data_IF_150306989227
#
_entry.id   IF_150306989227
#
_cell.length_a   1.000
_cell.length_b   1.000
_cell.length_c   1.000
_cell.angle_alpha   90.00
_cell.angle_beta   90.00
_cell.angle_gamma   90.00
#
_symmetry.space_group_name_H-M   'P 1'
#
loop_
_entity.id
_entity.type
_entity.pdbx_description
1 polymer ?
#
# COMPACT_ATOMS: atom_id res chain seq x y z
N UNK A 1 -16.27 0.68 -52.56
CA UNK A 1 -16.35 1.61 -51.30
C UNK A 1 -15.65 0.33 -50.33
N UNK A 2 -14.42 0.83 -49.49
CA UNK A 2 -13.56 -0.26 -49.05
C UNK A 2 -13.86 0.35 -47.59
N UNK A 3 -13.58 1.60 -47.03
CA UNK A 3 -13.39 2.42 -46.18
C UNK A 3 -13.66 2.40 -44.63
N UNK A 4 -15.02 1.54 -44.74
CA UNK A 4 -16.09 1.67 -43.66
C UNK A 4 -15.66 0.47 -42.76
N UNK A 5 -15.50 -0.62 -43.09
CA UNK A 5 -14.60 -1.83 -41.94
C UNK A 5 -13.35 -2.01 -42.10
N UNK A 6 -12.72 -1.23 -42.42
CA UNK A 6 -11.35 -1.20 -41.93
C UNK A 6 -11.25 0.03 -40.66
N UNK A 7 -11.95 1.09 -41.16
CA UNK A 7 -12.24 2.20 -39.77
C UNK A 7 -12.75 1.56 -38.72
N UNK A 8 -13.90 0.29 -38.76
CA UNK A 8 -14.72 -0.08 -37.52
C UNK A 8 -14.02 -0.48 -36.50
N UNK A 9 -13.04 -1.58 -37.50
CA UNK A 9 -11.96 -2.28 -36.98
C UNK A 9 -10.77 -1.70 -36.05
N UNK A 10 -10.34 -0.75 -36.49
CA UNK A 10 -9.39 0.37 -36.33
C UNK A 10 -10.01 1.19 -34.68
N UNK A 11 -11.39 1.25 -34.10
CA UNK A 11 -11.72 1.70 -33.35
C UNK A 11 -11.90 0.88 -32.71
N UNK A 12 -12.33 -0.82 -32.83
CA UNK A 12 -12.26 -1.78 -32.08
C UNK A 12 -11.17 -1.77 -31.25
N UNK A 13 -10.02 -2.05 -31.87
CA UNK A 13 -8.45 -2.76 -31.98
C UNK A 13 -8.35 -1.92 -30.63
N UNK A 14 -8.72 0.05 -30.99
CA UNK A 14 -7.78 1.11 -30.46
C UNK A 14 -8.76 0.78 -28.72
N UNK A 15 -10.05 0.47 -28.82
CA UNK A 15 -10.90 0.48 -27.55
C UNK A 15 -10.55 -0.91 -26.88
N UNK A 16 -10.22 -1.83 -27.23
CA UNK A 16 -9.90 -3.05 -26.43
C UNK A 16 -8.39 -2.49 -25.77
N UNK A 17 -7.19 -1.76 -26.85
CA UNK A 17 -6.08 -1.66 -26.20
C UNK A 17 -6.32 -0.89 -24.96
N UNK A 18 -7.22 0.29 -25.42
CA UNK A 18 -7.02 1.38 -24.19
C UNK A 18 -7.72 0.79 -22.89
N UNK A 19 -9.13 -0.32 -23.11
CA UNK A 19 -9.82 -0.97 -21.82
C UNK A 19 -7.94 -1.74 -21.31
N UNK A 20 -7.25 -2.49 -22.20
CA UNK A 20 -6.48 -3.54 -21.49
C UNK A 20 -5.30 -2.58 -20.55
N UNK A 21 -5.03 -1.20 -21.41
CA UNK A 21 -3.92 -0.51 -20.82
C UNK A 21 -3.93 -0.43 -19.24
N UNK A 22 -5.74 0.19 -19.03
CA UNK A 22 -6.79 0.48 -17.84
C UNK A 22 -6.69 -0.84 -16.79
N UNK A 23 -6.55 -1.90 -17.11
CA UNK A 23 -5.92 -3.48 -16.52
C UNK A 23 -4.85 -3.92 -15.98
N UNK A 24 -4.10 -2.35 -16.18
CA UNK A 24 -2.60 -2.88 -15.69
C UNK A 24 -2.85 -2.98 -14.28
N UNK A 25 -3.44 -4.15 -13.33
CA UNK A 25 -2.92 -4.23 -12.00
C UNK A 25 -1.31 -4.85 -12.04
N UNK A 26 -1.08 -5.15 -10.23
CA UNK A 26 -0.18 -4.85 -9.86
C UNK A 26 0.61 -6.44 -10.54
N UNK A 27 1.86 -6.59 -11.40
CA UNK A 27 2.08 -7.66 -11.78
C UNK A 27 2.84 -8.50 -10.88
N UNK A 28 2.95 -10.20 -11.44
CA UNK A 28 3.35 -10.99 -10.70
C UNK A 28 4.49 -11.22 -10.03
N UNK A 29 5.36 -10.57 -10.72
CA UNK A 29 6.52 -10.24 -10.40
C UNK A 29 6.96 -9.26 -9.54
N UNK A 30 5.99 -8.44 -9.59
CA UNK A 30 6.32 -7.24 -8.52
C UNK A 30 5.84 -7.55 -6.79
N UNK A 31 4.40 -8.12 -7.25
CA UNK A 31 4.14 -9.17 -6.18
C UNK A 31 5.01 -10.11 -5.17
N UNK A 32 5.84 -11.23 -5.95
CA UNK A 32 6.74 -11.89 -5.67
C UNK A 32 7.68 -11.28 -5.12
N UNK A 33 8.43 -9.95 -5.34
CA UNK A 33 9.27 -9.06 -4.86
C UNK A 33 9.28 -8.80 -3.60
N UNK A 34 8.15 -7.73 -3.40
CA UNK A 34 7.16 -7.71 -1.78
C UNK A 34 7.06 -8.90 -0.88
N UNK A 35 6.39 -9.74 -1.38
CA UNK A 35 6.42 -11.10 -0.75
C UNK A 35 7.81 -11.67 0.09
N UNK A 36 9.04 -11.60 -1.05
CA UNK A 36 10.29 -11.81 -0.50
C UNK A 36 10.75 -11.31 0.20
N UNK A 37 10.75 -9.78 -0.37
CA UNK A 37 11.01 -8.51 0.76
C UNK A 37 11.00 -8.87 2.04
N UNK A 38 9.36 -8.57 2.72
CA UNK A 38 8.90 -9.15 3.98
C UNK A 38 9.62 -10.61 4.52
N UNK A 39 9.36 -11.33 3.77
CA UNK A 39 9.55 -12.78 4.47
C UNK A 39 11.29 -12.58 4.78
N UNK A 40 11.88 -11.90 4.09
CA UNK A 40 13.43 -11.48 4.60
C UNK A 40 13.35 -10.90 5.92
N UNK A 41 12.84 -9.62 5.73
CA UNK A 41 12.76 -9.04 6.72
C UNK A 41 12.16 -9.45 8.12
N UNK A 42 11.62 -10.52 7.91
CA UNK A 42 11.04 -11.15 9.57
C UNK A 42 12.16 -11.63 10.18
N UNK A 43 13.26 -12.02 9.70
CA UNK A 43 14.27 -12.51 10.27
C UNK A 43 15.48 -11.82 10.78
N UNK A 44 15.15 -10.24 10.42
CA UNK A 44 15.95 -9.48 10.88
C UNK A 44 15.97 -8.61 11.78
N UNK A 45 17.21 -8.64 12.99
CA UNK A 45 16.77 -7.98 14.67
C UNK A 45 17.69 -7.12 14.28
N UNK A 46 18.58 -6.82 13.81
CA UNK A 46 19.36 -5.52 13.75
C UNK A 46 18.74 -4.04 13.34
N UNK A 47 18.30 -3.27 13.95
CA UNK A 47 17.38 -1.74 13.71
C UNK A 47 18.34 -0.93 12.73
N UNK A 48 20.15 -1.05 12.84
CA UNK A 48 20.46 -0.30 12.14
C UNK A 48 20.97 -0.26 10.84
N UNK A 49 20.83 -1.55 10.36
CA UNK A 49 21.21 -1.97 9.09
C UNK A 49 19.30 -1.71 7.95
N UNK A 50 18.58 -2.19 8.67
CA UNK A 50 16.96 -1.74 8.59
C UNK A 50 16.85 -0.13 8.29
N UNK A 51 17.61 0.86 9.29
CA UNK A 51 17.10 2.44 8.93
C UNK A 51 18.29 2.81 8.15
N UNK A 52 19.29 2.11 7.86
CA UNK A 52 20.28 2.02 6.44
C UNK A 52 19.19 2.17 5.17
N UNK A 53 18.72 0.80 5.19
CA UNK A 53 18.00 0.52 4.30
C UNK A 53 16.71 1.37 4.26
N UNK A 54 16.05 1.75 4.89
CA UNK A 54 15.31 2.67 4.88
C UNK A 54 15.26 4.18 4.41
N UNK A 55 16.56 4.69 4.90
CA UNK A 55 17.13 5.74 4.49
C UNK A 55 17.49 6.02 3.29
N UNK A 56 18.34 4.51 2.18
CA UNK A 56 18.29 5.15 0.54
C UNK A 56 17.10 4.43 0.24
N UNK A 57 15.76 4.19 0.56
CA UNK A 57 15.00 3.95 0.04
C UNK A 57 13.75 5.48 0.09
N UNK A 58 14.00 6.10 1.36
CA UNK A 58 13.63 7.50 0.87
C UNK A 58 14.29 8.47 0.23
N UNK A 59 15.27 8.30 -0.05
CA UNK A 59 16.47 8.96 -1.05
C UNK A 59 16.35 9.13 -2.39
N UNK A 60 15.59 7.39 -2.55
CA UNK A 60 14.86 7.28 -3.86
C UNK A 60 13.68 7.66 -4.04
N UNK A 61 12.50 7.72 -3.23
CA UNK A 61 11.52 8.46 -2.79
C UNK A 61 11.14 9.88 -3.10
N UNK A 62 11.87 10.61 -2.40
CA UNK A 62 12.35 11.71 -2.69
C UNK A 62 12.76 11.96 -4.60
N UNK A 63 13.41 11.67 -5.24
CA UNK A 63 13.44 11.66 -6.62
C UNK A 63 12.61 10.94 -7.33
N UNK A 64 11.85 10.12 -6.90
CA UNK A 64 10.77 9.91 -7.69
C UNK A 64 9.44 9.45 -6.80
N UNK A 65 8.59 10.50 -6.40
CA UNK A 65 7.75 10.57 -5.38
C UNK A 65 6.16 9.24 -5.89
N UNK A 66 6.36 8.89 -7.19
CA UNK A 66 5.01 8.29 -7.69
C UNK A 66 5.48 6.92 -8.41
N UNK A 67 6.61 6.83 -7.29
CA UNK A 67 6.48 4.97 -7.95
C UNK A 67 6.32 4.26 -6.37
N UNK A 68 4.79 3.43 -7.11
CA UNK A 68 3.83 3.26 -5.73
C UNK A 68 4.91 1.75 -5.12
N UNK A 69 6.05 0.96 -5.90
CA UNK A 69 7.12 0.23 -5.03
C UNK A 69 7.50 0.88 -4.13
N UNK A 70 8.06 1.76 -4.55
CA UNK A 70 9.20 2.88 -3.12
C UNK A 70 8.78 2.50 -2.42
N UNK A 71 7.54 3.15 -1.91
CA UNK A 71 6.50 3.45 -1.28
C UNK A 71 5.76 2.02 -0.41
N UNK A 72 5.59 1.19 -1.56
CA UNK A 72 5.62 -0.50 -0.85
C UNK A 72 6.68 -1.07 0.03
N UNK A 73 7.79 -0.77 -0.43
CA UNK A 73 8.51 -1.27 0.49
C UNK A 73 9.64 -0.38 1.67
N UNK A 74 8.87 0.81 1.61
CA UNK A 74 9.55 1.65 2.91
C UNK A 74 8.47 1.18 3.74
N UNK A 75 7.06 1.16 3.64
CA UNK A 75 6.15 0.73 4.71
C UNK A 75 6.46 -0.70 5.58
N UNK A 76 6.95 -1.86 4.25
CA UNK A 76 7.31 -2.95 4.90
C UNK A 76 8.52 -2.74 5.77
N UNK A 77 9.63 -1.82 5.52
CA UNK A 77 10.51 -1.91 6.21
C UNK A 77 9.99 -1.09 7.70
N UNK A 78 9.35 -0.31 7.49
CA UNK A 78 8.72 0.39 8.72
C UNK A 78 7.82 0.10 9.71
N UNK A 79 6.97 -1.40 8.92
CA UNK A 79 6.14 -2.26 9.92
C UNK A 79 7.69 -3.58 10.44
N UNK A 80 8.61 -3.75 10.04
CA UNK A 80 9.81 -4.22 10.57
C UNK A 80 10.13 -3.80 11.79
N UNK A 81 10.48 -2.22 11.83
CA UNK A 81 10.90 -1.63 12.64
C UNK A 81 10.44 -1.70 13.93
N UNK A 82 8.28 -1.32 13.80
CA UNK A 82 7.29 -1.50 14.51
C UNK A 82 7.57 -2.39 15.67
N UNK A 83 7.44 -3.88 14.90
CA UNK A 83 7.82 -5.25 15.47
C UNK A 83 8.78 -5.66 16.42
N UNK A 84 9.91 -4.50 16.06
CA UNK A 84 11.34 -4.36 16.68
C UNK A 84 11.11 -3.51 18.21
N UNK A 85 9.95 -2.95 18.06
CA UNK A 85 9.57 -2.00 19.44
C UNK A 85 9.99 -0.40 19.39
N UNK A 86 9.95 -0.21 17.54
CA UNK A 86 9.68 1.70 17.27
C UNK A 86 8.28 1.60 16.92
N UNK A 87 7.54 1.86 18.26
CA UNK A 87 5.74 1.72 17.70
C UNK A 87 5.31 2.63 16.94
N UNK A 88 6.10 3.77 16.59
CA UNK A 88 6.08 4.81 15.60
C UNK A 88 6.11 4.69 14.68
N UNK A 89 6.58 3.75 14.23
CA UNK A 89 6.87 3.37 12.65
C UNK A 89 5.95 2.40 12.07
N UNK A 90 4.59 1.99 12.92
CA UNK A 90 3.72 1.64 12.32
C UNK A 90 2.91 2.77 11.33
N UNK A 91 3.19 3.77 12.65
CA UNK A 91 2.21 5.12 11.74
C UNK A 91 2.86 5.28 10.49
N UNK A 92 4.11 5.14 10.92
CA UNK A 92 5.17 5.40 9.17
C UNK A 92 4.87 4.98 8.39
N UNK A 93 4.68 3.38 8.42
CA UNK A 93 4.01 2.45 7.61
C UNK A 93 2.93 2.56 6.46
N UNK A 94 2.02 2.67 7.58
CA UNK A 94 0.51 3.27 7.41
C UNK A 94 0.31 4.10 6.91
N UNK A 95 1.25 5.12 6.51
CA UNK A 95 1.58 6.29 5.98
C UNK A 95 1.81 6.50 4.80
N UNK A 96 2.97 5.24 4.69
CA UNK A 96 3.57 4.96 3.14
C UNK A 96 2.66 3.74 2.66
N UNK A 97 1.93 2.76 3.07
CA UNK A 97 1.14 1.74 2.28
C UNK A 97 -0.23 2.76 1.87
N UNK A 98 -0.72 3.87 2.45
CA UNK A 98 -1.61 4.88 1.96
C UNK A 98 -1.43 5.55 0.72
N UNK A 99 0.01 6.05 0.77
CA UNK A 99 0.54 6.47 -0.78
C UNK A 99 0.23 5.73 -1.58
N UNK A 100 0.53 4.78 -1.41
CA UNK A 100 1.00 3.03 -2.22
C UNK A 100 -0.35 3.26 -2.48
N UNK A 101 -1.66 3.33 -2.53
CA UNK A 101 -3.22 3.11 -2.41
C UNK A 101 -3.40 4.46 -3.02
N UNK A 102 -3.47 5.56 -3.29
CA UNK A 102 -3.26 6.68 -3.64
C UNK A 102 -3.20 7.07 -5.42
N UNK A 103 -1.28 6.07 -5.33
CA UNK A 103 -1.07 5.92 -6.39
C UNK A 103 -1.84 5.22 -7.36
N UNK A 104 -1.74 3.90 -6.99
CA UNK A 104 -2.50 2.69 -6.85
C UNK A 104 -3.23 2.07 -6.93
N UNK A 105 -4.95 2.13 -6.89
CA UNK A 105 -5.63 1.99 -5.69
C UNK A 105 -6.15 0.53 -6.05
N UNK A 106 -6.24 0.54 -7.31
CA UNK A 106 -6.08 -1.35 -7.45
C UNK A 106 -5.17 -2.51 -6.81
N UNK A 107 -4.58 -2.14 -6.36
CA UNK A 107 -2.94 -2.71 -6.32
C UNK A 107 -3.25 -3.30 -4.80
N UNK A 108 -2.73 -4.66 -5.00
CA UNK A 108 -3.36 -5.14 -3.42
C UNK A 108 -2.79 -5.25 -2.34
N UNK A 109 -1.32 -5.15 -2.19
CA UNK A 109 -0.40 -4.80 -1.43
C UNK A 109 -0.42 -3.84 -0.71
N UNK A 110 -0.84 -2.59 -1.38
CA UNK A 110 -1.14 -1.06 -0.29
C UNK A 110 -2.34 -1.33 0.81
N UNK A 111 -3.09 -2.18 0.37
CA UNK A 111 -4.25 -2.64 1.52
C UNK A 111 -3.88 -3.44 2.42
N UNK A 112 -3.39 -4.67 2.09
CA UNK A 112 -2.49 -5.55 2.94
C UNK A 112 -1.78 -4.93 3.82
N UNK A 113 -0.76 -4.15 3.28
CA UNK A 113 0.23 -3.43 4.13
C UNK A 113 -0.93 -2.78 4.86
N UNK A 114 -1.14 -2.13 5.11
CA UNK A 114 -2.15 -0.88 5.41
C UNK A 114 -2.83 -1.69 6.52
N UNK A 115 -3.50 -3.26 6.47
CA UNK A 115 -4.32 -3.92 7.52
C UNK A 115 -3.17 -4.31 8.41
N UNK A 116 -2.01 -4.77 7.86
CA UNK A 116 -0.98 -5.13 8.96
C UNK A 116 -0.33 -3.83 9.82
N UNK A 117 0.01 -2.41 9.43
CA UNK A 117 0.17 -1.65 9.87
C UNK A 117 -1.23 -1.15 11.53
N UNK A 118 -2.03 -1.23 10.86
CA UNK A 118 -3.51 -0.96 11.56
C UNK A 118 -3.13 -2.07 13.08
N UNK A 119 -3.25 -3.32 12.49
CA UNK A 119 -2.93 -4.70 13.40
C UNK A 119 -1.62 -3.82 14.57
N UNK A 120 -0.45 -3.62 13.95
CA UNK A 120 0.69 -3.06 14.66
C UNK A 120 0.24 -2.42 15.50
N UNK A 121 -0.51 -1.20 14.81
CA UNK A 121 -0.82 -0.52 15.99
C UNK A 121 -1.49 -0.75 17.05
N UNK A 122 -2.82 -1.37 17.21
CA UNK A 122 -3.41 -2.04 18.01
C UNK A 122 -2.58 -2.98 19.28
N UNK A 123 -2.22 -3.86 18.52
CA UNK A 123 -1.07 -4.71 19.30
C UNK A 123 0.24 -3.96 20.12
N UNK A 124 0.67 -2.99 19.66
CA UNK A 124 1.57 -2.18 20.38
C UNK A 124 0.96 -1.60 21.13
N UNK A 125 -0.86 -0.82 21.00
CA UNK A 125 -1.13 0.36 21.93
C UNK A 125 -1.67 -0.36 23.26
N UNK A 126 -2.24 -1.62 23.36
CA UNK A 126 -3.59 -2.32 24.28
C UNK A 126 -3.96 -1.50 25.04
N UNK A 127 -4.39 -0.84 24.19
CA UNK A 127 -5.81 -0.15 24.40
C UNK A 127 -7.03 -0.10 23.75
N UNK A 128 -7.30 -1.38 24.16
CA UNK A 128 -8.55 -1.68 23.80
C UNK A 128 -10.22 -0.93 24.01
N UNK A 129 -10.09 0.24 24.86
CA UNK A 129 -10.73 1.39 24.73
C UNK A 129 -10.89 2.36 23.94
N UNK A 130 -9.58 2.72 23.35
CA UNK A 130 -9.69 3.42 21.47
C UNK A 130 -10.16 3.07 20.43
N UNK A 131 -9.73 1.94 20.29
CA UNK A 131 -10.27 1.15 19.08
C UNK A 131 -11.60 0.91 18.89
N UNK A 132 -12.13 0.69 20.12
CA UNK A 132 -13.42 0.49 20.95
C UNK A 132 -14.53 2.19 20.37
N UNK A 133 -13.93 2.90 20.77
CA UNK A 133 -14.57 4.53 21.14
C UNK A 133 -14.64 4.96 19.52
N UNK A 134 -13.45 4.93 18.92
CA UNK A 134 -13.47 5.47 17.13
C UNK A 134 -14.23 4.23 16.57
N UNK A 135 -14.76 3.08 16.58
CA UNK A 135 -15.48 2.17 15.35
C UNK A 135 -17.26 2.74 16.19
N UNK A 136 -17.49 3.02 17.46
CA UNK A 136 -18.76 3.04 18.40
C UNK A 136 -18.86 4.39 17.98
N UNK A 137 -18.09 5.12 17.72
CA UNK A 137 -18.36 6.43 18.01
C UNK A 137 -19.35 6.89 16.16
N UNK A 138 -18.54 6.36 15.04
CA UNK A 138 -18.89 6.17 13.67
C UNK A 138 -20.01 5.77 13.71
N UNK A 139 -20.31 4.61 14.41
CA UNK A 139 -22.00 4.30 14.74
C UNK A 139 -22.87 5.04 15.03
N UNK A 140 -21.99 5.65 16.38
CA UNK A 140 -23.50 6.41 16.80
C UNK A 140 -24.25 8.10 16.22
N UNK A 141 -22.99 8.61 15.36
CA UNK A 141 -23.38 9.63 14.56
C UNK A 141 -23.75 9.63 13.24
N UNK A 142 -23.79 8.54 12.87
CA UNK A 142 -24.33 7.58 11.53
C UNK A 142 -25.97 7.46 12.08
N UNK A 143 -26.21 6.97 13.03
CA UNK A 143 -27.20 6.89 13.38
C UNK A 143 -27.97 8.06 14.29
N UNK A 144 -27.29 8.87 14.43
CA UNK A 144 -28.30 9.85 14.47
C UNK A 144 -28.11 11.37 13.08
N UNK A 145 -27.33 10.59 12.42
CA UNK A 145 -27.98 11.28 11.04
C UNK A 145 -29.12 10.82 10.42
N UNK A 146 -29.56 10.23 10.56
CA UNK A 146 -30.43 8.87 10.16
C UNK A 146 -31.64 9.00 11.03
N UNK A 147 -31.78 9.27 12.09
CA UNK A 147 -32.64 9.82 12.84
C UNK A 147 -33.67 10.93 12.65
#
# INVERSE_FOLDING_TARGET
>A
MPNIVLLRSSCLLLSLLLLAASLSGQSAAERRSLAALRDSLANVTDTVELRRSEAALIVQAKRNRDDPMVHLRLGLLALRLGELGQRKSFDDAGSEFQWAIELRPRWPWGWFGLGLAELGVGDSELSLVAGLQSMLGKDALTRSATA
#
